data_IF_763872550345
#
_entry.id   IF_763872550345
#
_cell.length_a   1.000
_cell.length_b   1.000
_cell.length_c   1.000
_cell.angle_alpha   90.00
_cell.angle_beta   90.00
_cell.angle_gamma   90.00
#
_symmetry.space_group_name_H-M   'P 1'
#
loop_
_entity.id
_entity.type
_entity.pdbx_description
1 polymer ?
#
# COMPACT_ATOMS: atom_id res chain seq x y z
N UNK A 1 6.37 28.51 32.29
CA UNK A 1 7.26 28.02 32.80
C UNK A 1 6.18 26.57 33.95
N UNK A 2 7.26 25.69 33.65
CA UNK A 2 6.91 24.18 35.16
C UNK A 2 7.05 24.89 36.54
N UNK A 3 7.95 25.95 36.84
CA UNK A 3 8.73 26.57 38.12
C UNK A 3 7.54 27.20 38.70
N UNK A 4 7.55 27.13 40.71
CA UNK A 4 6.72 27.84 41.28
C UNK A 4 7.07 29.01 40.80
N UNK A 5 6.35 30.23 40.98
CA UNK A 5 6.44 31.61 41.32
C UNK A 5 7.35 31.92 42.01
N UNK A 6 8.18 33.24 41.75
CA UNK A 6 9.10 33.45 42.55
C UNK A 6 8.06 35.01 43.04
N UNK A 7 8.83 34.80 44.60
CA UNK A 7 8.61 36.37 45.25
C UNK A 7 8.35 37.68 44.40
N UNK A 8 9.17 37.81 43.70
CA UNK A 8 9.04 39.45 42.70
C UNK A 8 8.62 39.10 41.61
N UNK A 9 8.19 38.10 40.93
CA UNK A 9 7.04 38.28 40.34
C UNK A 9 5.74 38.50 40.66
N UNK A 10 5.45 37.50 42.50
CA UNK A 10 4.10 37.97 43.07
C UNK A 10 3.90 38.73 43.43
N UNK A 11 4.78 39.57 43.43
CA UNK A 11 5.17 41.78 43.93
C UNK A 11 4.76 42.32 42.39
N UNK A 12 5.26 42.04 41.67
CA UNK A 12 4.90 42.29 40.55
C UNK A 12 3.52 42.48 40.15
N UNK A 13 3.24 41.23 39.88
CA UNK A 13 1.66 41.03 39.70
C UNK A 13 0.86 41.33 40.43
N UNK A 14 0.49 41.62 41.77
CA UNK A 14 0.09 42.22 43.03
C UNK A 14 0.01 43.80 42.63
N UNK A 15 0.89 44.28 41.91
CA UNK A 15 1.03 46.03 41.78
C UNK A 15 0.15 46.10 40.66
N UNK A 16 0.35 45.29 39.27
CA UNK A 16 -0.41 45.21 38.14
C UNK A 16 -1.62 44.65 38.44
N UNK A 17 -2.18 44.09 39.26
CA UNK A 17 -3.79 43.87 39.79
C UNK A 17 -4.29 45.24 40.50
N UNK A 18 -4.02 45.83 41.16
CA UNK A 18 -4.32 46.96 41.72
C UNK A 18 -4.23 48.18 40.53
N UNK A 19 -3.12 48.42 39.78
CA UNK A 19 -3.27 49.22 38.77
C UNK A 19 -4.41 49.47 37.71
N UNK A 20 -4.86 47.87 37.75
CA UNK A 20 -5.67 47.75 36.62
C UNK A 20 -7.11 47.48 37.23
N UNK A 21 -7.43 47.86 38.68
CA UNK A 21 -8.44 47.86 39.62
C UNK A 21 -8.90 46.37 39.46
N UNK A 22 -8.30 45.68 39.14
CA UNK A 22 -8.62 44.00 39.28
C UNK A 22 -8.86 43.26 40.92
N UNK A 23 -9.77 42.47 40.96
CA UNK A 23 -10.08 42.30 41.63
C UNK A 23 -9.39 41.14 42.45
N UNK A 24 -8.63 40.89 43.49
CA UNK A 24 -7.45 40.24 44.33
C UNK A 24 -8.30 38.78 44.57
N UNK A 25 -7.80 37.27 44.24
CA UNK A 25 -8.21 37.00 44.46
C UNK A 25 -8.29 36.09 45.60
N UNK A 26 -9.17 35.58 46.47
CA UNK A 26 -9.68 35.66 48.11
C UNK A 26 -8.43 34.13 48.21
N UNK A 27 -8.28 34.12 49.29
CA UNK A 27 -7.89 32.65 49.73
C UNK A 27 -8.60 31.58 50.01
N UNK A 28 -9.82 31.80 50.17
CA UNK A 28 -11.37 30.88 49.96
C UNK A 28 -10.98 30.54 48.19
N UNK A 29 -11.21 31.14 47.51
CA UNK A 29 -11.40 31.24 46.04
C UNK A 29 -9.76 30.10 46.03
N UNK A 30 -9.01 30.55 46.26
CA UNK A 30 -7.76 29.73 45.77
C UNK A 30 -7.52 28.36 46.33
N UNK A 31 -8.16 28.79 47.48
CA UNK A 31 -8.38 27.05 48.13
C UNK A 31 -9.30 25.44 47.37
N UNK A 32 -10.45 26.26 46.78
CA UNK A 32 -11.23 25.50 46.03
C UNK A 32 -10.89 25.20 44.92
N UNK A 33 -10.22 26.85 44.28
CA UNK A 33 -9.77 25.77 42.85
C UNK A 33 -8.61 24.83 42.91
N UNK A 34 -7.87 24.88 44.21
CA UNK A 34 -7.16 24.05 44.27
C UNK A 34 -7.35 22.78 44.65
N UNK A 35 -8.57 22.33 44.98
CA UNK A 35 -9.13 21.09 45.40
C UNK A 35 -10.16 20.76 44.20
N UNK A 36 -10.07 21.53 43.31
CA UNK A 36 -11.09 21.30 42.07
C UNK A 36 -10.20 20.65 40.95
N UNK A 37 -8.51 21.59 41.14
CA UNK A 37 -7.34 21.01 40.38
C UNK A 37 -7.39 19.20 40.90
N UNK A 38 -7.48 19.12 42.43
CA UNK A 38 -7.02 17.97 43.02
C UNK A 38 -8.03 16.87 42.29
N UNK A 39 -9.27 17.00 42.17
CA UNK A 39 -10.48 16.27 41.68
C UNK A 39 -10.08 15.99 40.48
N UNK A 40 -9.85 16.81 39.65
CA UNK A 40 -9.26 16.21 38.75
C UNK A 40 -8.26 15.66 38.17
N UNK A 41 -6.90 15.55 39.22
CA UNK A 41 -6.47 14.59 39.08
C UNK A 41 -6.43 13.25 39.26
N UNK A 42 -7.62 13.07 40.24
CA UNK A 42 -7.81 11.64 40.93
C UNK A 42 -9.14 10.85 39.91
N UNK A 43 -9.96 12.25 38.97
CA UNK A 43 -10.61 11.83 38.56
C UNK A 43 -10.45 10.22 37.40
N UNK A 44 -11.27 9.39 37.77
CA UNK A 44 -11.78 7.97 36.97
C UNK A 44 -12.31 8.28 35.54
N UNK A 45 -11.72 7.96 34.41
CA UNK A 45 -11.96 8.26 33.25
C UNK A 45 -13.64 7.21 32.63
N UNK A 46 -14.47 7.24 32.76
CA UNK A 46 -15.20 6.79 32.58
C UNK A 46 -15.24 6.02 31.08
N UNK A 47 -16.31 5.07 30.22
CA UNK A 47 -16.44 5.00 28.65
C UNK A 47 -16.92 5.45 27.62
N UNK A 48 -18.35 6.66 28.41
CA UNK A 48 -18.46 7.46 27.90
C UNK A 48 -17.30 8.60 27.40
N UNK A 49 -16.67 9.43 28.46
CA UNK A 49 -15.69 10.28 28.74
C UNK A 49 -14.64 10.37 27.83
N UNK A 50 -14.14 8.79 27.79
CA UNK A 50 -12.99 8.59 26.75
C UNK A 50 -13.59 8.25 25.51
N UNK A 51 -14.68 7.89 24.72
CA UNK A 51 -15.29 8.12 23.62
C UNK A 51 -15.29 8.96 23.33
N UNK A 52 -15.89 10.52 24.09
CA UNK A 52 -16.13 11.60 23.73
C UNK A 52 -14.74 12.07 23.29
N UNK A 53 -13.52 12.14 24.48
CA UNK A 53 -12.38 12.37 24.23
C UNK A 53 -11.47 12.11 22.68
N UNK A 54 -11.85 11.01 22.36
CA UNK A 54 -11.24 10.28 21.19
C UNK A 54 -12.07 10.95 20.05
N UNK A 55 -13.23 11.10 20.10
CA UNK A 55 -13.97 12.15 18.98
C UNK A 55 -13.15 12.90 18.95
N UNK A 56 -13.21 13.19 20.02
CA UNK A 56 -12.55 15.32 19.65
C UNK A 56 -11.08 15.59 19.66
N UNK A 57 -10.53 14.19 19.66
CA UNK A 57 -8.88 13.91 19.28
C UNK A 57 -9.18 13.35 17.86
N UNK A 58 -9.97 13.05 17.20
CA UNK A 58 -10.13 12.33 15.87
C UNK A 58 -10.46 13.50 15.15
N UNK A 59 -11.14 14.57 15.67
CA UNK A 59 -12.47 16.02 14.58
C UNK A 59 -10.81 16.69 15.16
N UNK A 60 -10.07 17.07 15.95
CA UNK A 60 -8.70 17.83 16.03
C UNK A 60 -7.95 17.75 14.68
N UNK A 61 -7.86 18.74 14.02
CA UNK A 61 -7.06 19.04 13.08
C UNK A 61 -5.59 18.41 13.24
N UNK A 62 -4.85 18.83 14.56
CA UNK A 62 -3.93 18.60 14.44
C UNK A 62 -3.09 17.44 14.38
N UNK A 63 -4.23 16.28 14.38
CA UNK A 63 -3.48 14.60 14.38
C UNK A 63 -2.89 14.98 12.71
N UNK A 64 -1.24 14.54 12.92
CA UNK A 64 -0.58 14.21 11.14
C UNK A 64 -1.46 12.84 10.65
N UNK A 65 -2.33 13.22 9.53
CA UNK A 65 -2.97 11.92 8.99
C UNK A 65 -1.94 11.65 8.44
N UNK A 66 -1.78 9.77 8.28
CA UNK A 66 -0.93 9.50 7.15
C UNK A 66 -1.56 9.66 5.91
N UNK A 67 -1.12 10.34 4.80
CA UNK A 67 -1.71 10.73 3.85
C UNK A 67 -1.42 9.45 2.75
N UNK A 68 -0.52 8.65 3.10
CA UNK A 68 -0.54 7.48 2.01
C UNK A 68 -1.42 6.49 2.40
N UNK A 69 -1.52 6.42 3.37
CA UNK A 69 -2.22 4.77 4.05
C UNK A 69 -4.11 5.60 3.80
N UNK A 70 -4.55 6.53 3.85
CA UNK A 70 -5.22 7.52 3.32
C UNK A 70 -6.03 7.26 1.86
N UNK A 71 -4.63 7.45 1.13
CA UNK A 71 -4.58 7.73 -0.39
C UNK A 71 -4.79 6.42 -0.99
N UNK A 72 -4.55 4.92 -0.75
CA UNK A 72 -4.98 3.12 -0.82
C UNK A 72 -6.22 3.53 -0.84
N UNK A 73 -6.62 3.65 0.60
CA UNK A 73 -7.63 3.20 0.85
C UNK A 73 -8.74 3.53 0.26
N UNK A 74 -8.14 5.21 0.18
CA UNK A 74 -9.57 6.02 -1.31
C UNK A 74 -9.14 5.24 -2.47
N UNK A 75 -8.06 5.38 -2.78
CA UNK A 75 -8.40 4.19 -4.30
C UNK A 75 -8.83 3.19 -4.20
N UNK A 76 -8.95 1.79 -2.93
CA UNK A 76 -9.45 1.11 -3.32
C UNK A 76 -11.13 1.41 -2.96
N UNK A 77 -11.27 2.56 -2.28
CA UNK A 77 -12.88 2.52 -2.17
C UNK A 77 -13.93 2.93 -3.60
N UNK A 78 -12.58 3.81 -4.82
CA UNK A 78 -13.26 4.35 -6.05
C UNK A 78 -12.73 3.23 -6.49
N UNK A 79 -12.23 1.93 -6.94
CA UNK A 79 -11.90 1.03 -7.38
C UNK A 79 -13.76 0.17 -7.27
N UNK A 80 -13.98 -0.04 -6.09
CA UNK A 80 -15.38 -0.15 -5.34
C UNK A 80 -17.05 -0.08 -5.92
N UNK A 81 -16.56 1.55 -5.76
CA UNK A 81 -17.64 2.37 -6.34
C UNK A 81 -17.59 2.50 -7.84
N UNK A 82 -16.33 2.47 -8.87
CA UNK A 82 -16.75 2.24 -10.01
C UNK A 82 -17.44 0.75 -10.54
N UNK A 83 -16.31 -0.34 -9.84
CA UNK A 83 -17.14 -1.84 -10.17
C UNK A 83 -18.80 -1.59 -9.36
N UNK A 84 -19.81 -0.63 -8.73
CA UNK A 84 -21.10 -0.54 -8.77
C UNK A 84 -21.53 0.52 -9.67
N UNK A 85 -20.48 1.21 -10.28
CA UNK A 85 -21.55 1.77 -11.11
C UNK A 85 -22.10 3.45 -9.90
N UNK A 86 -21.42 3.75 -9.03
CA UNK A 86 -21.78 4.78 -8.67
C UNK A 86 -21.38 6.19 -8.48
N UNK A 87 -21.66 6.61 -9.51
CA UNK A 87 -21.06 8.17 -9.88
C UNK A 87 -20.81 8.76 -8.71
N UNK A 88 -21.26 9.39 -7.86
CA UNK A 88 -21.65 10.08 -7.20
C UNK A 88 -20.91 9.90 -5.74
N UNK A 89 -20.65 8.69 -5.47
CA UNK A 89 -19.32 8.41 -4.51
C UNK A 89 -18.13 8.47 -4.98
N UNK A 90 -17.75 8.52 -6.45
CA UNK A 90 -16.47 8.28 -7.21
C UNK A 90 -16.42 9.67 -7.49
N UNK A 91 -17.04 10.41 -7.59
CA UNK A 91 -17.07 12.57 -8.08
C UNK A 91 -16.40 12.56 -6.30
N UNK A 92 -17.28 12.18 -5.68
CA UNK A 92 -16.80 12.34 -3.72
C UNK A 92 -15.52 12.12 -3.37
N UNK A 93 -14.56 10.67 -4.06
CA UNK A 93 -14.08 10.02 -3.51
C UNK A 93 -12.88 10.48 -4.35
N UNK A 94 -12.72 11.08 -6.01
CA UNK A 94 -11.85 11.93 -6.53
C UNK A 94 -11.61 13.24 -5.78
N UNK A 95 -12.72 13.96 -5.38
CA UNK A 95 -12.32 15.43 -5.01
C UNK A 95 -11.47 14.85 -3.61
N UNK A 96 -11.59 14.51 -2.88
CA UNK A 96 -11.01 14.07 -1.66
C UNK A 96 -9.51 13.41 -2.28
N UNK A 97 -9.63 12.60 -3.13
CA UNK A 97 -8.07 12.05 -3.66
C UNK A 97 -7.53 13.75 -3.93
N UNK A 98 -8.07 14.48 -4.72
CA UNK A 98 -7.51 15.82 -5.02
C UNK A 98 -6.97 16.88 -3.79
N UNK A 99 -7.93 16.64 -2.71
CA UNK A 99 -6.96 17.75 -1.43
C UNK A 99 -6.33 17.26 -0.97
N UNK A 100 -6.14 15.64 -0.79
CA UNK A 100 -4.77 15.26 0.01
C UNK A 100 -3.59 14.94 -0.78
N UNK A 101 -3.73 15.54 -2.30
CA UNK A 101 -2.90 15.67 -3.19
C UNK A 101 -2.20 17.51 -3.41
N UNK A 102 -3.04 17.94 -3.02
CA UNK A 102 -2.75 19.46 -2.75
C UNK A 102 -2.20 19.35 -1.42
N UNK A 103 -2.82 19.03 -0.29
CA UNK A 103 -1.79 19.06 1.14
C UNK A 103 -0.75 18.38 1.30
N UNK A 104 -0.27 17.39 0.06
CA UNK A 104 1.14 17.11 0.06
C UNK A 104 1.90 18.48 -0.48
N UNK A 105 1.85 18.62 -1.87
CA UNK A 105 2.37 19.03 -2.68
C UNK A 105 2.82 20.51 -1.94
N UNK A 106 2.08 21.26 -0.69
CA UNK A 106 2.55 22.15 0.03
C UNK A 106 3.81 22.26 0.68
N UNK A 107 3.92 20.49 1.33
CA UNK A 107 4.99 19.57 2.00
C UNK A 107 6.13 19.25 1.08
N UNK A 108 6.04 19.16 -0.13
CA UNK A 108 7.23 19.02 -1.27
C UNK A 108 8.49 19.85 -1.13
N UNK A 109 8.15 20.73 -0.60
CA UNK A 109 9.37 21.91 -0.51
C UNK A 109 10.73 21.23 0.48
N UNK A 110 10.97 20.15 1.10
CA UNK A 110 12.08 19.62 1.13
C UNK A 110 13.37 18.87 0.03
N UNK A 111 14.01 19.90 -0.10
CA UNK A 111 14.94 19.51 -1.06
C UNK A 111 15.99 18.04 -1.39
N UNK A 112 15.54 17.47 -0.44
CA UNK A 112 16.30 16.09 -0.15
C UNK A 112 15.15 14.96 -0.80
N UNK A 113 13.82 15.65 -0.92
CA UNK A 113 12.91 14.47 -1.27
C UNK A 113 12.68 14.76 -2.32
N UNK A 114 12.83 15.62 -2.98
CA UNK A 114 12.74 16.18 -4.38
C UNK A 114 14.02 15.09 -5.34
N UNK A 115 14.99 15.63 -4.80
CA UNK A 115 16.40 14.74 -5.36
C UNK A 115 16.10 13.58 -5.44
N UNK A 116 15.70 13.17 -4.07
CA UNK A 116 15.35 11.53 -4.06
C UNK A 116 14.31 11.22 -4.96
N UNK A 117 13.62 11.81 -5.40
CA UNK A 117 12.08 11.17 -6.35
C UNK A 117 12.63 11.11 -7.86
N UNK A 118 13.30 12.29 -8.16
CA UNK A 118 14.13 12.37 -9.54
C UNK A 118 15.60 11.30 -9.53
N UNK A 119 16.20 10.76 -8.77
CA UNK A 119 16.76 9.65 -8.63
C UNK A 119 16.33 8.71 -9.12
N UNK A 120 15.25 8.23 -8.17
CA UNK A 120 13.78 6.98 -8.66
C UNK A 120 13.52 6.91 -9.75
N UNK A 121 13.30 7.99 -10.47
CA UNK A 121 12.73 7.99 -11.31
C UNK A 121 13.44 8.06 -13.10
N UNK A 122 14.56 8.54 -12.51
CA UNK A 122 15.68 7.85 -13.27
C UNK A 122 15.74 6.31 -13.32
N UNK A 123 16.37 5.89 -11.99
CA UNK A 123 16.30 4.27 -11.80
C UNK A 123 15.65 3.67 -12.49
N UNK A 124 13.98 3.93 -12.90
CA UNK A 124 12.89 3.48 -12.87
C UNK A 124 13.18 3.06 -14.37
N UNK A 125 13.28 4.34 -14.85
CA UNK A 125 13.56 4.47 -16.55
C UNK A 125 14.77 3.46 -17.12
N UNK A 126 15.85 3.54 -16.53
CA UNK A 126 16.98 2.52 -16.30
C UNK A 126 16.76 1.31 -16.32
N UNK A 127 15.93 0.55 -15.24
CA UNK A 127 15.74 -0.49 -15.11
C UNK A 127 14.70 -0.85 -16.07
N UNK A 128 13.59 -0.46 -16.40
CA UNK A 128 13.21 -0.47 -17.47
C UNK A 128 13.45 -0.74 -19.15
N UNK A 129 14.68 0.48 -19.63
CA UNK A 129 15.60 0.00 -20.73
C UNK A 129 16.50 -0.79 -20.15
N UNK A 130 17.46 -1.40 -19.40
CA UNK A 130 17.78 -2.57 -19.41
C UNK A 130 17.04 -3.54 -19.27
N UNK A 131 15.92 -3.88 -18.59
CA UNK A 131 15.03 -4.99 -18.99
C UNK A 131 14.15 -5.15 -20.20
N UNK A 132 14.14 -3.67 -20.62
CA UNK A 132 13.83 -3.86 -22.31
C UNK A 132 14.97 -4.53 -23.52
N UNK A 133 16.27 -4.03 -22.57
CA UNK A 133 17.25 -4.44 -24.13
C UNK A 133 17.56 -5.87 -23.45
N UNK A 134 17.17 -6.60 -21.90
CA UNK A 134 18.03 -7.89 -21.88
C UNK A 134 16.41 -8.47 -22.38
N UNK A 135 15.96 -8.32 -23.43
CA UNK A 135 14.71 -9.55 -23.70
C UNK A 135 15.59 -10.50 -24.39
N UNK A 136 15.64 -11.90 -24.53
CA UNK A 136 16.02 -13.19 -24.83
C UNK A 136 16.40 -12.51 -26.42
N UNK A 137 17.04 -13.04 -26.69
CA UNK A 137 17.99 -12.78 -28.32
C UNK A 137 17.42 -14.54 -28.43
N UNK A 138 17.36 -15.32 -27.13
CA UNK A 138 17.40 -16.72 -27.48
C UNK A 138 16.60 -17.45 -27.54
N UNK A 139 15.29 -17.42 -27.68
CA UNK A 139 14.26 -17.66 -27.64
C UNK A 139 13.73 -19.13 -28.62
N UNK A 140 14.68 -18.87 -29.45
CA UNK A 140 14.53 -19.70 -30.53
C UNK A 140 15.16 -20.85 -30.57
N UNK A 141 16.31 -20.83 -29.78
CA UNK A 141 17.77 -21.53 -30.04
C UNK A 141 17.47 -23.10 -29.19
N UNK A 142 17.93 -24.31 -30.14
CA UNK A 142 17.81 -25.42 -30.15
C UNK A 142 18.85 -26.48 -28.71
N UNK A 143 18.72 -27.29 -27.96
CA UNK A 143 19.60 -27.64 -26.85
C UNK A 143 20.81 -28.36 -27.40
N UNK A 144 21.74 -27.54 -27.03
CA UNK A 144 22.89 -27.68 -27.03
C UNK A 144 23.47 -26.22 -28.45
N UNK A 145 22.84 -25.79 -28.48
CA UNK A 145 23.33 -24.36 -28.97
C UNK A 145 23.96 -23.50 -27.91
N UNK A 146 24.52 -22.21 -28.30
CA UNK A 146 25.78 -21.65 -27.43
C UNK A 146 24.03 -20.23 -27.18
N UNK A 147 23.96 -19.98 -25.53
CA UNK A 147 22.66 -19.49 -25.29
C UNK A 147 21.60 -20.48 -24.61
N UNK A 148 21.49 -21.27 -25.25
CA UNK A 148 19.99 -22.07 -24.75
C UNK A 148 19.92 -21.95 -23.16
N UNK A 149 18.82 -21.35 -23.05
CA UNK A 149 18.15 -21.82 -21.82
C UNK A 149 17.17 -22.94 -21.37
N UNK A 150 17.91 -23.64 -20.16
CA UNK A 150 17.61 -24.95 -19.92
C UNK A 150 15.90 -24.65 -19.19
N UNK A 151 15.49 -23.46 -18.95
CA UNK A 151 14.44 -23.47 -18.04
C UNK A 151 12.95 -23.20 -19.59
N UNK A 152 13.65 -22.76 -20.55
CA UNK A 152 12.68 -22.40 -21.44
C UNK A 152 12.16 -23.31 -22.11
N UNK A 153 10.57 -23.47 -22.01
CA UNK A 153 9.71 -24.94 -22.33
C UNK A 153 10.60 -24.60 -23.88
N UNK A 154 10.63 -26.51 -24.31
CA UNK A 154 11.01 -26.78 -25.64
C UNK A 154 9.34 -26.66 -26.30
N UNK A 155 9.53 -26.02 -27.31
CA UNK A 155 8.30 -26.61 -28.17
C UNK A 155 8.37 -27.66 -28.77
N UNK A 156 6.93 -28.43 -28.37
CA UNK A 156 6.87 -29.84 -28.41
C UNK A 156 5.75 -29.97 -29.51
N UNK A 157 6.04 -30.40 -30.81
CA UNK A 157 4.70 -31.36 -31.26
C UNK A 157 3.96 -32.60 -30.64
N UNK A 158 2.42 -32.17 -30.20
CA UNK A 158 1.67 -33.27 -30.01
C UNK A 158 2.24 -34.62 -30.88
N UNK A 159 2.32 -35.51 -29.99
CA UNK A 159 2.52 -37.00 -30.80
C UNK A 159 1.13 -37.81 -30.56
N UNK A 160 0.54 -37.76 -31.63
CA UNK A 160 -0.81 -38.97 -31.24
C UNK A 160 -0.34 -40.04 -31.10
N UNK A 161 -0.90 -40.93 -30.24
CA UNK A 161 -0.18 -42.29 -30.21
C UNK A 161 -1.59 -42.71 -30.29
N UNK A 162 -2.76 -42.41 -30.95
CA UNK A 162 -4.18 -43.04 -31.06
C UNK A 162 -3.42 -43.81 -33.08
N UNK A 163 -3.03 -44.92 -33.24
CA UNK A 163 -3.16 -45.32 -34.34
C UNK A 163 -4.12 -46.07 -34.12
N UNK A 164 -5.75 -45.68 -34.60
CA UNK A 164 -6.76 -46.39 -35.39
C UNK A 164 -6.12 -47.62 -35.62
N UNK A 165 -6.73 -48.95 -35.01
CA UNK A 165 -6.46 -50.14 -35.35
C UNK A 165 -6.84 -49.94 -36.74
N UNK A 166 -6.39 -50.90 -38.25
CA UNK A 166 -6.66 -51.04 -39.39
C UNK A 166 -7.74 -52.32 -39.38
N UNK A 167 -8.82 -52.25 -39.14
CA UNK A 167 -9.48 -53.75 -39.36
C UNK A 167 -9.46 -53.89 -40.93
N UNK A 168 -8.63 -55.02 -40.92
CA UNK A 168 -8.14 -55.41 -42.14
C UNK A 168 -6.70 -55.21 -42.79
N UNK A 169 -5.86 -56.37 -42.67
CA UNK A 169 -4.58 -56.03 -43.47
C UNK A 169 -4.52 -55.88 -44.68
N UNK A 170 -3.56 -55.24 -45.34
CA UNK A 170 -2.73 -55.40 -46.63
C UNK A 170 -1.51 -55.51 -46.32
N UNK A 171 0.21 -56.12 -46.06
CA UNK A 171 0.72 -55.66 -47.02
C UNK A 171 1.63 -54.39 -46.96
N UNK A 172 2.67 -54.62 -45.96
CA UNK A 172 4.23 -54.30 -46.15
C UNK A 172 4.38 -53.18 -47.11
N UNK A 173 5.29 -51.85 -47.07
CA UNK A 173 6.28 -51.25 -47.93
C UNK A 173 7.12 -50.69 -46.32
N UNK A 174 8.45 -51.22 -46.94
CA UNK A 174 10.22 -50.66 -45.93
C UNK A 174 10.32 -49.55 -47.42
N UNK A 175 10.73 -48.35 -46.21
CA UNK A 175 11.22 -47.22 -46.84
C UNK A 175 11.89 -46.82 -45.74
N UNK A 176 13.36 -46.78 -45.08
CA UNK A 176 14.57 -46.43 -45.48
C UNK A 176 14.85 -45.33 -44.92
N UNK A 177 16.11 -44.94 -43.78
CA UNK A 177 16.06 -43.88 -43.10
C UNK A 177 17.10 -43.03 -44.23
N UNK A 178 16.42 -41.37 -44.41
CA UNK A 178 17.34 -40.85 -45.05
C UNK A 178 17.13 -39.21 -44.24
N UNK A 179 18.38 -38.96 -43.94
CA UNK A 179 18.79 -37.91 -42.95
C UNK A 179 18.46 -36.59 -44.07
N UNK A 180 17.99 -35.27 -43.66
CA UNK A 180 18.69 -34.20 -44.14
C UNK A 180 17.41 -33.29 -43.87
N UNK A 181 18.16 -31.84 -43.46
CA UNK A 181 17.34 -31.35 -42.95
C UNK A 181 16.03 -30.36 -43.67
N UNK A 182 14.64 -29.75 -43.20
CA UNK A 182 14.18 -28.68 -43.97
C UNK A 182 13.07 -28.15 -42.72
N UNK A 183 13.42 -27.34 -42.01
CA UNK A 183 12.48 -25.96 -40.98
C UNK A 183 10.69 -26.37 -42.01
N UNK A 184 9.79 -25.53 -41.28
CA UNK A 184 9.68 -24.94 -40.26
C UNK A 184 7.97 -24.59 -39.46
N UNK A 185 7.38 -24.59 -38.40
CA UNK A 185 6.37 -23.47 -38.29
C UNK A 185 5.10 -24.13 -37.62
N UNK A 186 4.77 -24.38 -36.82
CA UNK A 186 4.20 -23.30 -35.88
C UNK A 186 2.63 -22.80 -36.22
N UNK A 187 1.52 -23.34 -35.82
CA UNK A 187 1.22 -22.58 -33.69
C UNK A 187 -0.22 -22.97 -33.61
N UNK A 188 0.25 -23.10 -33.08
CA UNK A 188 -0.84 -22.36 -31.45
C UNK A 188 -2.42 -22.88 -31.84
N UNK A 189 -3.08 -22.85 -30.66
CA UNK A 189 -4.10 -21.70 -29.59
C UNK A 189 -5.02 -22.60 -29.63
N UNK A 190 -6.08 -22.67 -28.71
CA UNK A 190 -6.22 -21.75 -27.64
C UNK A 190 -7.46 -22.48 -26.34
N UNK A 191 -7.58 -22.52 -25.54
CA UNK A 191 -8.90 -22.13 -24.70
C UNK A 191 -8.86 -22.65 -22.63
N UNK A 192 -8.11 -21.74 -22.46
CA UNK A 192 -8.54 -21.79 -20.75
C UNK A 192 -10.17 -21.57 -20.57
N UNK A 193 -10.79 -22.14 -19.67
CA UNK A 193 -10.60 -21.48 -17.95
C UNK A 193 -10.91 -22.40 -16.75
N UNK A 194 -10.18 -21.57 -15.66
CA UNK A 194 -10.65 -21.25 -13.97
C UNK A 194 -11.50 -22.51 -13.35
N UNK A 195 -11.24 -22.77 -12.37
CA UNK A 195 -11.57 -22.41 -11.28
C UNK A 195 -11.28 -24.15 -10.51
N UNK A 196 -10.94 -24.28 -8.97
CA UNK A 196 -11.04 -23.25 -7.67
C UNK A 196 -11.44 -24.18 -6.69
N UNK A 197 -10.52 -24.08 -5.29
CA UNK A 197 -11.26 -24.41 -4.18
C UNK A 197 -9.83 -25.25 -3.93
N UNK A 198 -9.14 -24.94 -2.59
CA UNK A 198 -9.32 -24.22 -1.38
C UNK A 198 -10.04 -24.74 -0.49
N UNK A 199 -9.24 -25.39 0.17
CA UNK A 199 -9.57 -25.47 2.32
C UNK A 199 -8.30 -26.19 2.57
N UNK A 200 -7.84 -25.52 3.51
CA UNK A 200 -7.90 -25.35 4.94
C UNK A 200 -7.63 -25.67 6.07
N UNK A 201 -7.01 -25.05 6.95
CA UNK A 201 -6.52 -25.79 7.90
C UNK A 201 -4.92 -26.12 8.11
N UNK A 202 -4.09 -25.39 9.33
CA UNK A 202 -4.66 -25.23 10.64
C UNK A 202 -3.19 -24.44 11.57
N UNK A 203 -3.69 -23.69 12.29
CA UNK A 203 -2.40 -22.85 13.39
C UNK A 203 -0.94 -23.56 13.28
N UNK A 204 -0.58 -22.79 13.69
CA UNK A 204 0.60 -22.54 14.97
C UNK A 204 1.25 -21.70 15.23
N UNK A 205 0.96 -21.40 16.57
CA UNK A 205 1.04 -20.20 17.55
C UNK A 205 2.32 -21.20 18.38
N UNK A 206 3.24 -20.64 18.91
CA UNK A 206 4.23 -20.45 20.36
C UNK A 206 4.17 -21.83 21.00
N UNK A 207 5.01 -21.58 21.12
CA UNK A 207 6.14 -22.11 22.40
C UNK A 207 7.70 -22.37 22.20
N UNK A 208 8.53 -22.17 23.58
CA UNK A 208 8.08 -21.50 24.70
C UNK A 208 9.87 -20.79 24.92
#
# INVERSE_FOLDING_TARGET
SDAAPLEEEYKQWMKEVERSNGRMPAKHEVAEKKDAIEKINTFVYSAETVKQMLQEKKSATVRPLNIAAEKEKLRRELDLAQYKNDEVEVERIKARLQELEAARQVQEKDGKAVRLAEMNRKNRVENFKNASQLKPVNIGLKAGEAGYDPFSRRWTRSRNYYTAKPEGGNQALAAENSHSGATPADAASIGNPSKGSAEAGEAATAAA
#
